data_IF_421006604039
#
_entry.id   IF_421006604039
#
_cell.length_a   1.000
_cell.length_b   1.000
_cell.length_c   1.000
_cell.angle_alpha   90.00
_cell.angle_beta   90.00
_cell.angle_gamma   90.00
#
_symmetry.space_group_name_H-M   'P 1'
#
loop_
_entity.id
_entity.type
_entity.pdbx_description
1 polymer ?
#
# COMPACT_ATOMS: atom_id res chain seq x y z
N UNK A 1 25.93 82.64 -41.78
CA UNK A 1 25.41 81.40 -42.79
C UNK A 1 26.59 80.29 -42.59
N UNK A 2 27.53 79.77 -42.32
CA UNK A 2 27.85 78.79 -42.13
C UNK A 2 27.80 77.84 -40.47
N UNK A 3 27.60 78.57 -39.63
CA UNK A 3 26.88 78.12 -38.18
C UNK A 3 25.58 77.51 -37.87
N UNK A 4 24.78 77.76 -38.63
CA UNK A 4 23.63 77.37 -39.00
C UNK A 4 23.65 75.81 -39.14
N UNK A 5 24.35 75.64 -40.76
CA UNK A 5 24.44 74.92 -41.61
C UNK A 5 25.09 72.95 -40.35
N UNK A 6 25.99 73.54 -39.90
CA UNK A 6 27.03 72.86 -38.40
C UNK A 6 25.47 72.53 -37.36
N UNK A 7 24.67 73.37 -37.21
CA UNK A 7 24.00 73.08 -35.83
C UNK A 7 22.81 71.83 -36.50
N UNK A 8 22.86 72.22 -38.10
CA UNK A 8 21.08 71.26 -38.55
C UNK A 8 21.90 70.01 -38.52
N UNK A 9 23.35 70.26 -39.44
CA UNK A 9 23.76 68.41 -39.41
C UNK A 9 24.21 68.10 -37.96
N UNK A 10 24.16 68.61 -37.08
CA UNK A 10 24.71 67.87 -35.84
C UNK A 10 23.47 67.15 -34.80
N UNK A 11 22.12 68.42 -35.38
CA UNK A 11 20.63 67.36 -34.86
C UNK A 11 20.56 66.35 -35.78
N UNK A 12 20.54 66.08 -37.40
CA UNK A 12 20.13 65.12 -37.73
C UNK A 12 21.30 63.68 -37.42
N UNK A 13 22.41 64.56 -37.30
CA UNK A 13 23.19 62.91 -37.06
C UNK A 13 22.31 62.81 -35.26
N UNK A 14 22.42 63.14 -34.29
CA UNK A 14 21.57 63.20 -33.31
C UNK A 14 20.58 62.36 -33.69
N UNK A 15 19.75 62.69 -34.14
CA UNK A 15 18.57 62.36 -34.62
C UNK A 15 18.61 61.05 -35.34
N UNK A 16 19.55 61.04 -35.89
CA UNK A 16 19.87 59.33 -36.93
C UNK A 16 20.54 58.34 -35.77
N UNK A 17 21.35 58.88 -34.41
CA UNK A 17 21.96 58.19 -33.40
C UNK A 17 20.33 57.97 -32.31
N UNK A 18 19.97 58.30 -32.06
CA UNK A 18 18.16 58.06 -31.40
C UNK A 18 17.71 57.11 -32.55
N UNK A 19 17.17 57.24 -33.38
CA UNK A 19 16.76 56.07 -34.49
C UNK A 19 17.35 54.90 -34.28
N UNK A 20 18.51 54.68 -34.86
CA UNK A 20 19.44 53.88 -34.75
C UNK A 20 19.89 52.91 -33.31
N UNK A 21 19.44 53.94 -32.02
CA UNK A 21 19.70 53.51 -30.31
C UNK A 21 18.15 52.69 -30.34
N UNK A 22 17.19 53.29 -31.18
CA UNK A 22 15.95 52.43 -30.84
C UNK A 22 15.62 51.26 -31.71
N UNK A 23 16.92 50.81 -32.66
CA UNK A 23 16.75 49.21 -33.92
C UNK A 23 17.48 48.44 -33.35
N UNK A 24 18.67 48.87 -32.57
CA UNK A 24 19.69 48.19 -31.88
C UNK A 24 19.28 48.05 -30.08
N UNK A 25 18.49 48.44 -29.86
CA UNK A 25 17.75 47.96 -28.61
C UNK A 25 17.80 46.77 -28.32
N UNK A 26 18.56 45.96 -27.42
CA UNK A 26 19.43 45.12 -27.52
C UNK A 26 17.78 44.13 -26.69
N UNK A 27 16.88 43.05 -27.62
CA UNK A 27 15.80 43.01 -26.68
C UNK A 27 16.58 42.08 -25.21
N UNK A 28 15.04 43.03 -24.22
CA UNK A 28 15.65 42.53 -22.93
C UNK A 28 15.08 41.05 -22.80
N UNK A 29 16.07 40.46 -23.32
CA UNK A 29 16.37 38.66 -23.25
C UNK A 29 15.98 38.18 -21.58
N UNK A 30 14.99 38.75 -21.24
CA UNK A 30 14.61 38.11 -19.65
C UNK A 30 14.77 36.44 -19.69
N UNK A 31 15.72 35.85 -19.11
CA UNK A 31 15.86 34.53 -19.43
C UNK A 31 14.84 33.88 -19.03
N UNK A 32 14.59 32.89 -20.16
CA UNK A 32 13.50 32.18 -19.97
C UNK A 32 13.10 30.98 -18.60
N UNK A 33 14.75 30.92 -18.17
CA UNK A 33 14.62 30.61 -16.50
C UNK A 33 13.47 30.82 -16.01
N UNK A 34 12.88 31.90 -15.90
CA UNK A 34 11.62 32.41 -14.98
C UNK A 34 10.39 32.31 -15.53
N UNK A 35 10.25 31.92 -16.84
CA UNK A 35 8.95 32.44 -17.65
C UNK A 35 7.51 31.87 -17.16
N UNK A 36 8.01 30.47 -16.20
CA UNK A 36 6.51 29.77 -15.86
C UNK A 36 6.72 29.60 -14.60
N UNK A 37 6.89 30.19 -13.67
CA UNK A 37 7.69 30.08 -12.29
C UNK A 37 5.93 30.61 -11.40
N UNK A 38 5.27 29.81 -10.71
CA UNK A 38 4.14 30.20 -10.00
C UNK A 38 3.05 29.74 -10.81
N UNK A 39 3.27 29.50 -12.05
CA UNK A 39 2.01 28.56 -13.07
C UNK A 39 1.69 27.33 -12.44
N UNK A 40 0.59 26.57 -12.60
CA UNK A 40 0.18 25.36 -12.25
C UNK A 40 1.11 24.41 -13.42
N UNK A 41 1.31 23.30 -12.50
CA UNK A 41 2.00 22.21 -13.51
C UNK A 41 0.62 21.53 -14.51
N UNK A 42 -0.28 21.87 -14.20
CA UNK A 42 -1.78 20.68 -15.03
C UNK A 42 -3.10 22.09 -14.81
N UNK A 43 -3.27 23.18 -15.73
CA UNK A 43 -3.73 24.65 -15.84
C UNK A 43 -5.70 23.97 -15.98
N UNK A 44 -5.58 22.65 -16.82
CA UNK A 44 -6.85 22.43 -17.12
C UNK A 44 -7.49 20.82 -15.90
N UNK A 45 -6.41 21.20 -14.97
CA UNK A 45 -7.11 19.72 -13.80
C UNK A 45 -7.24 20.97 -13.11
N UNK A 46 -8.96 21.25 -12.77
CA UNK A 46 -9.22 22.48 -11.50
C UNK A 46 -10.15 21.75 -10.78
N UNK A 47 -10.75 20.55 -11.02
CA UNK A 47 -11.81 19.59 -9.89
C UNK A 47 -11.07 18.57 -9.55
N UNK A 48 -10.74 18.52 -8.05
CA UNK A 48 -10.10 17.03 -7.68
C UNK A 48 -11.15 15.98 -7.66
N UNK A 49 -12.02 16.17 -7.46
CA UNK A 49 -13.03 14.86 -7.71
C UNK A 49 -13.24 14.26 -9.18
N UNK A 50 -12.48 14.83 -9.99
CA UNK A 50 -12.42 14.55 -11.52
C UNK A 50 -12.08 13.29 -11.81
N UNK A 51 -10.62 12.88 -10.97
CA UNK A 51 -9.88 11.76 -11.33
C UNK A 51 -10.54 10.52 -10.93
N UNK A 52 -11.00 9.56 -12.04
CA UNK A 52 -11.10 7.82 -11.79
C UNK A 52 -10.72 6.72 -11.85
N UNK A 53 -9.04 6.88 -11.82
CA UNK A 53 -7.88 6.25 -11.68
C UNK A 53 -6.65 7.59 -11.56
N UNK A 54 -6.01 6.60 -10.49
CA UNK A 54 -4.68 7.29 -10.31
C UNK A 54 -3.51 5.85 -10.18
N UNK A 55 -2.24 6.07 -11.13
CA UNK A 55 -1.49 5.46 -11.38
C UNK A 55 -0.06 5.94 -10.47
N UNK A 56 0.34 4.92 -9.53
CA UNK A 56 1.52 5.75 -9.22
C UNK A 56 3.02 4.31 -9.35
N UNK A 57 3.51 4.92 -10.30
CA UNK A 57 4.40 3.82 -10.57
C UNK A 57 5.58 4.62 -9.16
N UNK A 58 6.24 3.70 -8.39
CA UNK A 58 7.22 3.90 -7.95
C UNK A 58 8.50 2.83 -7.93
N UNK A 59 9.94 3.22 -7.85
CA UNK A 59 10.90 2.35 -8.49
C UNK A 59 11.41 1.92 -6.83
N UNK A 60 12.32 0.62 -6.71
CA UNK A 60 13.06 0.50 -5.87
C UNK A 60 14.51 0.29 -6.92
N UNK A 61 15.54 0.94 -6.43
CA UNK A 61 17.03 1.29 -6.79
C UNK A 61 17.55 -0.43 -5.87
N UNK A 62 17.24 -0.69 -4.93
CA UNK A 62 18.11 -2.11 -4.80
C UNK A 62 18.03 -3.59 -5.52
N UNK A 63 16.51 -3.52 -5.71
CA UNK A 63 16.02 -4.77 -6.79
C UNK A 63 15.92 -4.09 -7.94
N UNK A 64 16.25 -2.95 -8.18
CA UNK A 64 16.04 -2.41 -9.74
C UNK A 64 14.54 -2.75 -10.30
N UNK A 65 13.56 -2.57 -9.85
CA UNK A 65 12.23 -2.88 -10.09
C UNK A 65 11.40 -1.79 -9.85
N UNK A 66 10.38 -1.68 -10.86
CA UNK A 66 9.58 -0.91 -10.98
C UNK A 66 8.16 -1.45 -10.23
N UNK A 67 7.54 -0.56 -9.19
CA UNK A 67 6.61 -1.04 -8.52
C UNK A 67 5.32 -0.27 -8.66
N UNK A 68 4.43 -1.15 -9.63
CA UNK A 68 3.13 -0.25 -10.33
C UNK A 68 1.74 -0.19 -8.85
N UNK A 69 1.38 0.47 -8.78
CA UNK A 69 0.03 0.80 -8.13
C UNK A 69 -1.13 1.40 -8.94
N UNK A 70 -1.92 0.43 -9.26
CA UNK A 70 -2.95 1.00 -10.21
C UNK A 70 -4.33 1.38 -9.25
N UNK A 71 -5.17 2.45 -8.98
CA UNK A 71 -6.62 2.39 -8.01
C UNK A 71 -7.75 2.96 -9.61
N UNK A 72 -8.80 2.34 -9.80
CA UNK A 72 -9.75 2.73 -10.84
C UNK A 72 -11.05 2.56 -10.03
N UNK A 73 -11.92 3.35 -10.52
CA UNK A 73 -13.25 2.86 -10.91
C UNK A 73 -13.96 2.32 -11.52
N UNK A 74 -14.14 1.33 -10.93
CA UNK A 74 -15.05 0.44 -12.32
C UNK A 74 -16.54 -0.56 -11.66
N UNK A 75 -17.14 0.00 -12.06
CA UNK A 75 -18.48 -1.46 -12.15
C UNK A 75 -19.05 -0.78 -11.03
N UNK A 76 -19.26 0.23 -10.71
CA UNK A 76 -19.60 1.39 -9.07
C UNK A 76 -18.42 0.87 -8.39
N UNK A 77 -17.38 0.35 -8.26
CA UNK A 77 -16.91 0.70 -6.84
C UNK A 77 -15.28 0.59 -7.05
N UNK A 78 -14.68 1.00 -6.38
CA UNK A 78 -13.21 1.10 -6.00
C UNK A 78 -12.61 -0.02 -6.50
N UNK A 79 -11.43 -0.25 -7.28
CA UNK A 79 -10.56 -1.57 -6.93
C UNK A 79 -8.76 -1.10 -7.23
N UNK A 80 -8.23 -1.35 -6.62
CA UNK A 80 -6.81 -1.89 -7.14
C UNK A 80 -6.68 -2.69 -8.41
N UNK A 81 -6.99 -2.05 -9.22
CA UNK A 81 -6.37 -2.89 -10.67
C UNK A 81 -5.09 -3.43 -10.83
N UNK A 82 -3.95 -3.09 -10.16
CA UNK A 82 -2.77 -3.75 -10.32
C UNK A 82 -2.72 -5.01 -9.40
N UNK A 83 -3.59 -5.36 -8.53
CA UNK A 83 -3.99 -6.33 -7.83
C UNK A 83 -4.81 -7.27 -7.68
N UNK A 84 -5.27 -7.38 -8.77
CA UNK A 84 -6.24 -8.54 -9.21
C UNK A 84 -7.54 -8.11 -8.81
N UNK A 85 -8.23 -6.58 -8.97
CA UNK A 85 -9.16 -5.64 -9.00
C UNK A 85 -9.85 -6.07 -7.47
N UNK A 86 -8.42 -6.14 -6.04
CA UNK A 86 -9.03 -6.17 -5.46
C UNK A 86 -9.88 -5.06 -4.74
N UNK A 87 -11.06 -4.97 -4.43
CA UNK A 87 -12.20 -3.87 -4.07
C UNK A 87 -11.82 -3.56 -2.59
N UNK A 88 -11.34 -2.25 -2.48
CA UNK A 88 -11.12 -1.19 -2.15
C UNK A 88 -12.31 0.21 -1.31
N UNK A 89 -12.27 0.83 -0.19
CA UNK A 89 -12.75 2.04 0.05
C UNK A 89 -11.94 3.17 -0.45
N UNK A 90 -11.40 3.57 -1.68
CA UNK A 90 -10.34 4.42 -1.84
C UNK A 90 -11.11 5.89 -2.13
N UNK A 91 -12.10 6.09 -2.28
CA UNK A 91 -12.59 7.32 -2.86
C UNK A 91 -11.75 8.77 -2.02
N UNK A 92 -12.27 8.50 -0.72
CA UNK A 92 -12.10 9.75 -0.01
C UNK A 92 -10.43 10.27 0.01
N UNK A 93 -9.75 8.77 -0.12
CA UNK A 93 -8.22 9.04 -0.43
C UNK A 93 -7.91 9.40 -1.43
N UNK A 94 -8.52 8.64 -2.74
CA UNK A 94 -7.82 9.42 -3.97
C UNK A 94 -8.22 10.67 -3.97
N UNK A 95 -9.48 11.41 -3.71
CA UNK A 95 -9.58 12.59 -3.73
C UNK A 95 -8.97 13.59 -2.97
N UNK A 96 -8.42 13.40 -1.93
CA UNK A 96 -7.68 14.20 -0.80
C UNK A 96 -6.10 14.03 -1.44
N UNK A 97 -5.59 13.10 -2.13
CA UNK A 97 -4.62 13.07 -3.08
C UNK A 97 -4.41 13.60 -4.31
N UNK A 98 -5.51 13.56 -5.13
CA UNK A 98 -5.91 14.55 -6.15
C UNK A 98 -6.24 15.91 -5.53
N UNK A 99 -6.58 16.79 -4.48
CA UNK A 99 -6.45 17.79 -3.94
C UNK A 99 -5.12 18.46 -3.69
N UNK A 100 -4.69 17.36 -3.09
CA UNK A 100 -3.08 18.16 -2.88
C UNK A 100 -1.85 17.94 -4.20
N UNK A 101 -2.45 17.44 -5.34
CA UNK A 101 -1.85 17.56 -6.39
C UNK A 101 -2.19 18.81 -7.42
N UNK A 102 -3.72 18.80 -7.27
CA UNK A 102 -4.10 20.29 -8.14
C UNK A 102 -3.31 21.23 -7.55
N UNK A 103 -3.17 21.32 -5.97
CA UNK A 103 -2.60 22.79 -6.10
C UNK A 103 -1.36 23.01 -6.20
N UNK A 104 -0.46 21.84 -6.84
CA UNK A 104 0.68 22.14 -7.02
C UNK A 104 1.41 23.29 -8.26
N UNK A 105 2.58 23.93 -7.74
CA UNK A 105 2.55 25.16 -8.33
C UNK A 105 4.45 24.61 -8.74
N UNK A 106 5.08 25.20 -10.30
CA UNK A 106 5.77 25.47 -10.67
C UNK A 106 6.59 26.77 -9.94
N UNK A 107 7.19 25.82 -8.36
CA UNK A 107 7.82 26.88 -7.27
C UNK A 107 9.32 27.56 -7.85
N UNK A 108 9.82 27.07 -7.88
CA UNK A 108 11.00 27.40 -8.83
C UNK A 108 12.04 26.10 -9.42
N UNK A 109 12.43 26.83 -11.00
CA UNK A 109 13.26 25.94 -11.70
C UNK A 109 14.72 25.72 -11.24
N UNK A 110 14.79 24.52 -11.15
CA UNK A 110 16.00 24.00 -11.07
C UNK A 110 17.05 23.45 -11.76
N UNK A 111 16.55 23.06 -13.13
CA UNK A 111 17.09 22.82 -14.20
C UNK A 111 16.27 22.44 -15.38
N UNK A 112 17.12 22.99 -16.33
CA UNK A 112 16.56 22.59 -18.06
C UNK A 112 17.53 21.29 -19.02
N UNK A 113 18.29 20.50 -17.93
CA UNK A 113 19.45 19.57 -18.41
C UNK A 113 18.65 18.43 -18.26
N UNK A 114 18.41 17.64 -19.50
CA UNK A 114 18.45 16.10 -18.78
C UNK A 114 19.29 15.64 -17.92
N UNK A 115 20.33 15.77 -18.34
CA UNK A 115 21.47 15.24 -17.54
C UNK A 115 21.58 15.31 -16.16
N UNK A 116 20.83 16.21 -15.33
CA UNK A 116 20.57 16.71 -13.92
C UNK A 116 19.50 15.71 -13.69
N UNK A 117 18.83 14.81 -14.18
CA UNK A 117 17.49 13.83 -14.01
C UNK A 117 17.57 13.17 -12.90
N UNK A 118 19.04 11.95 -12.74
CA UNK A 118 19.35 11.26 -12.19
C UNK A 118 19.98 12.03 -11.22
N UNK A 119 20.43 13.19 -10.97
CA UNK A 119 20.87 13.25 -9.56
C UNK A 119 19.51 14.17 -9.16
N UNK A 120 19.03 14.35 -9.26
CA UNK A 120 17.72 15.00 -8.76
C UNK A 120 16.54 14.02 -8.53
N UNK A 121 16.87 12.93 -9.13
CA UNK A 121 15.75 11.55 -8.53
C UNK A 121 14.65 11.64 -9.79
N UNK A 122 14.42 12.04 -10.55
CA UNK A 122 13.37 12.51 -11.59
C UNK A 122 13.38 12.40 -12.89
N UNK A 123 14.16 11.00 -12.97
CA UNK A 123 14.40 10.14 -14.31
C UNK A 123 12.55 9.59 -14.45
N UNK A 124 11.87 9.00 -15.20
CA UNK A 124 11.06 8.43 -15.20
C UNK A 124 11.03 6.72 -14.60
N UNK A 125 10.49 6.68 -14.11
CA UNK A 125 10.75 4.96 -13.41
C UNK A 125 10.60 3.90 -14.59
N UNK A 126 9.86 3.85 -15.60
CA UNK A 126 9.68 3.27 -16.61
C UNK A 126 10.29 3.86 -18.00
N UNK A 127 11.17 4.78 -18.08
CA UNK A 127 12.50 4.63 -19.34
C UNK A 127 12.89 3.93 -19.44
N UNK A 128 12.79 3.31 -20.23
CA UNK A 128 14.03 2.17 -20.56
C UNK A 128 15.02 2.82 -21.89
N UNK A 129 15.21 4.33 -21.84
CA UNK A 129 15.92 4.83 -22.54
C UNK A 129 17.28 5.06 -22.06
N UNK A 130 17.17 5.20 -20.62
CA UNK A 130 17.84 6.33 -19.54
C UNK A 130 18.21 4.51 -18.83
N UNK A 131 19.68 3.94 -19.33
CA UNK A 131 20.55 2.57 -19.01
C UNK A 131 21.05 2.93 -16.85
N UNK A 132 20.69 3.93 -16.12
CA UNK A 132 20.86 4.30 -15.23
C UNK A 132 19.66 3.24 -14.31
N UNK A 133 20.35 2.47 -13.52
CA UNK A 133 18.84 2.31 -12.39
C UNK A 133 19.05 2.64 -11.05
N UNK A 134 20.05 4.10 -11.52
CA UNK A 134 19.84 5.17 -10.11
C UNK A 134 19.08 6.30 -10.42
N UNK A 135 18.56 7.11 -9.36
CA UNK A 135 18.17 8.43 -10.22
C UNK A 135 16.91 8.37 -10.54
N UNK A 136 16.14 7.28 -9.91
CA UNK A 136 14.73 6.87 -10.75
C UNK A 136 13.63 7.67 -9.89
N UNK A 137 12.61 8.38 -10.07
CA UNK A 137 11.59 9.13 -9.41
C UNK A 137 10.50 8.26 -9.45
N UNK A 138 9.40 8.76 -8.42
CA UNK A 138 8.17 8.56 -8.84
C UNK A 138 7.05 8.95 -9.77
N UNK A 139 6.43 8.32 -10.56
CA UNK A 139 5.49 8.55 -11.65
C UNK A 139 4.01 8.16 -10.78
N UNK A 140 3.45 9.66 -10.90
CA UNK A 140 1.56 9.91 -10.73
C UNK A 140 1.54 10.36 -11.52
N UNK A 141 0.25 9.40 -12.20
CA UNK A 141 -0.58 9.91 -12.97
C UNK A 141 -2.18 10.12 -12.92
N UNK A 142 -3.01 10.83 -12.76
CA UNK A 142 -4.18 10.91 -12.85
C UNK A 142 -4.93 10.66 -14.07
N UNK A 143 -6.47 10.07 -14.13
CA UNK A 143 -7.23 10.19 -15.15
C UNK A 143 -8.16 10.20 -14.85
N UNK A 144 -9.31 10.82 -15.71
CA UNK A 144 -10.78 11.00 -16.10
C UNK A 144 -11.41 9.81 -15.52
N UNK A 145 -12.86 9.90 -15.67
CA UNK A 145 -13.74 8.28 -16.66
C UNK A 145 -13.58 7.85 -17.54
N UNK A 146 -13.22 8.82 -18.28
CA UNK A 146 -12.98 8.39 -20.04
C UNK A 146 -11.22 7.90 -20.40
N UNK A 147 -10.62 7.81 -19.06
CA UNK A 147 -9.29 7.67 -19.31
C UNK A 147 -8.36 8.83 -19.77
N UNK A 148 -9.02 9.75 -19.94
CA UNK A 148 -8.28 10.81 -20.22
C UNK A 148 -6.87 11.86 -19.40
N UNK A 149 -5.52 11.96 -19.49
CA UNK A 149 -4.99 12.07 -18.36
C UNK A 149 -4.99 13.69 -18.36
N UNK A 150 -5.77 14.05 -16.66
CA UNK A 150 -5.82 15.17 -16.07
C UNK A 150 -4.65 15.88 -15.26
N UNK A 151 -3.78 15.07 -15.04
CA UNK A 151 -1.79 15.50 -14.67
C UNK A 151 -0.91 14.13 -14.84
N UNK A 152 0.05 14.58 -14.79
CA UNK A 152 1.31 13.49 -14.69
C UNK A 152 2.29 14.06 -14.04
N UNK A 153 3.02 13.37 -12.94
CA UNK A 153 4.51 14.24 -12.33
C UNK A 153 5.30 13.00 -11.69
N UNK A 154 6.72 13.20 -12.21
CA UNK A 154 7.44 12.24 -11.67
C UNK A 154 8.40 13.07 -10.50
N UNK A 155 7.61 12.85 -9.00
CA UNK A 155 8.74 12.82 -8.32
C UNK A 155 9.64 12.57 -7.82
N UNK A 156 10.76 13.31 -7.48
CA UNK A 156 12.25 12.95 -7.13
C UNK A 156 12.27 13.69 -6.18
N UNK A 157 13.79 13.60 -5.06
CA UNK A 157 14.20 13.23 -4.24
C UNK A 157 14.04 14.82 -3.22
N UNK A 158 14.01 14.64 -2.04
CA UNK A 158 13.79 15.97 -1.37
C UNK A 158 14.80 17.24 -1.48
N UNK A 159 14.56 18.23 -1.31
CA UNK A 159 15.26 19.76 -1.80
C UNK A 159 16.05 19.67 -0.04
N UNK A 160 18.13 19.22 -0.93
CA UNK A 160 18.79 19.26 0.39
C UNK A 160 19.06 20.99 0.94
N UNK A 161 19.21 20.87 2.55
CA UNK A 161 18.93 22.26 2.99
C UNK A 161 17.47 23.01 3.08
N UNK A 162 16.28 22.65 2.29
CA UNK A 162 15.05 23.16 2.28
C UNK A 162 13.75 21.79 2.75
N UNK A 163 13.26 22.35 3.68
CA UNK A 163 12.31 21.43 4.27
C UNK A 163 11.38 21.09 3.25
N UNK A 164 9.88 20.70 3.17
CA UNK A 164 8.87 20.44 2.47
C UNK A 164 9.17 20.35 1.21
N UNK A 165 10.56 20.60 0.41
CA UNK A 165 10.47 20.59 -1.10
C UNK A 165 11.29 19.45 -0.92
N UNK A 166 10.47 18.83 -2.53
CA UNK A 166 10.68 18.23 -3.52
C UNK A 166 11.07 18.41 -4.75
N UNK A 167 11.73 17.93 -6.06
CA UNK A 167 11.78 17.89 -7.07
C UNK A 167 10.72 17.56 -8.01
N UNK A 168 10.41 18.11 -8.34
CA UNK A 168 9.36 17.37 -9.32
C UNK A 168 9.06 17.53 -10.89
N UNK A 169 9.13 17.03 -11.96
CA UNK A 169 9.38 17.06 -13.45
C UNK A 169 8.04 16.48 -14.03
N UNK A 170 7.34 17.49 -15.25
CA UNK A 170 6.47 16.66 -16.28
C UNK A 170 6.95 15.86 -17.29
N UNK A 171 6.58 14.63 -17.01
CA UNK A 171 7.02 13.37 -17.85
C UNK A 171 7.14 13.69 -19.38
N UNK A 172 8.28 13.68 -19.96
CA UNK A 172 8.66 14.13 -21.73
C UNK A 172 9.07 15.32 -21.33
N UNK A 173 8.93 16.30 -20.59
CA UNK A 173 9.84 17.15 -20.23
C UNK A 173 11.57 17.50 -19.82
N UNK A 174 12.01 18.62 -20.16
CA UNK A 174 13.65 18.54 -19.42
C UNK A 174 13.90 19.64 -18.56
N UNK A 175 12.54 20.27 -18.17
CA UNK A 175 12.41 21.24 -17.12
C UNK A 175 12.03 20.55 -15.90
N UNK A 176 12.78 20.88 -14.51
CA UNK A 176 12.82 20.35 -13.37
C UNK A 176 12.36 21.80 -12.45
N UNK A 177 11.76 21.35 -11.10
CA UNK A 177 11.32 22.09 -10.37
C UNK A 177 11.40 21.80 -8.94
N UNK A 178 12.01 22.80 -7.58
CA UNK A 178 11.84 22.58 -6.37
C UNK A 178 10.85 22.95 -5.91
N UNK A 179 9.56 22.09 -5.95
CA UNK A 179 7.77 22.38 -5.51
C UNK A 179 7.79 22.00 -4.14
N UNK A 180 7.33 23.18 -3.10
CA UNK A 180 7.20 22.96 -1.73
C UNK A 180 5.68 21.98 -1.65
N UNK A 181 6.11 20.43 -1.22
CA UNK A 181 4.46 20.20 -1.02
C UNK A 181 5.26 18.92 0.08
N UNK A 182 3.80 18.70 0.37
CA UNK A 182 3.67 17.22 1.08
C UNK A 182 2.53 16.14 0.53
N UNK A 183 2.98 16.22 -0.65
CA UNK A 183 2.05 15.16 -1.42
C UNK A 183 3.11 13.72 -1.47
N UNK A 184 2.91 13.01 -1.04
CA UNK A 184 3.55 11.62 -1.39
C UNK A 184 2.58 10.64 -1.65
N UNK A 185 2.06 10.39 -3.00
CA UNK A 185 1.35 9.42 -3.09
C UNK A 185 1.67 7.68 -2.97
N UNK A 186 0.88 6.89 -2.64
CA UNK A 186 1.85 5.73 -2.19
C UNK A 186 1.43 4.62 -3.26
N UNK A 187 2.51 3.89 -3.97
CA UNK A 187 2.58 2.87 -4.04
C UNK A 187 2.05 1.63 -3.76
N UNK A 188 2.12 1.44 -2.51
CA UNK A 188 2.18 0.52 -1.83
C UNK A 188 0.66 -0.26 -1.50
N UNK A 189 0.13 -1.13 -1.92
CA UNK A 189 -0.39 -2.13 -1.65
C UNK A 189 -1.62 -1.92 -0.41
N UNK A 190 -0.72 -1.90 0.79
CA UNK A 190 -1.18 -1.83 2.16
C UNK A 190 -1.53 -0.26 2.87
N UNK A 191 -1.38 0.80 1.78
CA UNK A 191 -1.91 1.73 2.15
C UNK A 191 -3.23 2.05 1.45
N UNK A 192 -3.66 1.43 0.39
CA UNK A 192 -5.02 1.84 -0.13
C UNK A 192 -6.38 1.18 -0.02
N UNK A 193 -5.84 -0.01 1.20
CA UNK A 193 -7.03 -1.00 2.12
C UNK A 193 -7.09 -0.86 2.99
N UNK A 194 -8.35 -1.39 3.66
CA UNK A 194 -8.61 -1.33 5.18
C UNK A 194 -7.66 -1.84 6.19
N UNK A 195 -7.08 -0.87 6.74
CA UNK A 195 -6.06 -1.44 8.18
C UNK A 195 -6.42 -2.54 9.12
N UNK A 196 -7.76 -3.13 9.27
CA UNK A 196 -8.46 -3.93 9.78
C UNK A 196 -9.28 -4.97 8.90
N UNK A 197 -8.05 -5.66 8.31
CA UNK A 197 -8.98 -7.06 7.61
C UNK A 197 -10.34 -7.59 8.38
N UNK A 198 -9.64 -7.98 9.95
CA UNK A 198 -10.97 -8.49 10.66
C UNK A 198 -12.38 -7.68 10.82
N UNK A 199 -11.99 -6.79 11.06
CA UNK A 199 -13.06 -5.68 11.32
C UNK A 199 -13.70 -6.18 13.03
N UNK A 200 -12.55 -6.21 13.87
CA UNK A 200 -12.89 -6.53 14.85
C UNK A 200 -12.21 -5.65 16.25
N UNK A 201 -12.78 -5.23 16.71
CA UNK A 201 -11.73 -4.38 17.75
C UNK A 201 -11.23 -5.16 19.27
N UNK A 202 -10.06 -4.94 19.48
CA UNK A 202 -9.50 -4.95 20.42
C UNK A 202 -10.04 -5.32 21.77
N UNK A 203 -11.19 -4.72 22.40
CA UNK A 203 -12.12 -4.45 23.47
C UNK A 203 -13.38 -5.72 23.10
N UNK A 204 -13.89 -5.74 22.03
CA UNK A 204 -14.72 -6.87 21.69
C UNK A 204 -13.71 -8.82 22.11
N UNK A 205 -12.15 -8.95 21.69
CA UNK A 205 -11.93 -10.23 21.52
C UNK A 205 -12.01 -10.83 23.32
N UNK A 206 -12.16 -12.10 23.57
CA UNK A 206 -12.33 -12.25 25.06
C UNK A 206 -12.23 -13.91 24.82
N UNK A 207 -11.87 -14.67 23.76
CA UNK A 207 -11.11 -15.78 23.96
C UNK A 207 -10.21 -15.87 22.87
N UNK A 208 -8.99 -16.18 22.94
CA UNK A 208 -8.02 -16.59 21.91
C UNK A 208 -7.44 -18.16 21.95
N UNK A 209 -7.37 -19.05 21.13
CA UNK A 209 -7.23 -20.35 21.26
C UNK A 209 -5.87 -20.25 19.78
N UNK A 210 -4.53 -20.47 20.35
CA UNK A 210 -3.72 -20.61 19.53
C UNK A 210 -3.38 -22.08 19.09
N UNK A 211 -3.19 -22.58 18.23
CA UNK A 211 -2.72 -23.70 17.78
C UNK A 211 -1.37 -24.38 17.19
N UNK A 212 -0.12 -24.63 18.14
CA UNK A 212 0.92 -24.72 17.42
C UNK A 212 1.29 -25.92 16.63
N UNK A 213 1.26 -26.17 15.73
CA UNK A 213 1.55 -27.72 14.84
C UNK A 213 2.22 -26.97 13.39
N UNK A 214 2.98 -28.30 13.14
CA UNK A 214 3.21 -28.08 11.49
C UNK A 214 2.44 -29.53 10.89
N UNK A 215 2.58 -29.39 10.13
CA UNK A 215 2.55 -30.74 8.93
C UNK A 215 3.23 -31.25 8.26
N UNK A 216 3.81 -33.11 8.52
CA UNK A 216 4.16 -33.67 7.38
C UNK A 216 3.69 -33.89 6.47
N UNK A 217 4.15 -33.52 5.23
CA UNK A 217 3.44 -33.53 3.90
C UNK A 217 3.63 -35.35 3.47
N UNK A 218 5.45 -35.63 3.92
CA UNK A 218 5.27 -37.01 3.34
C UNK A 218 3.72 -38.01 3.98
N UNK A 219 4.18 -38.10 5.12
CA UNK A 219 2.94 -38.67 5.91
C UNK A 219 1.46 -38.48 6.17
N UNK A 220 1.31 -36.98 5.78
CA UNK A 220 -0.18 -35.97 5.80
C UNK A 220 -0.64 -36.27 7.43
N UNK A 221 0.36 -36.31 8.51
CA UNK A 221 -0.13 -36.18 9.93
C UNK A 221 0.63 -35.12 10.39
N UNK A 222 -0.30 -33.87 11.61
CA UNK A 222 0.29 -33.06 12.76
C UNK A 222 1.14 -33.72 13.51
N UNK A 223 2.32 -32.67 13.27
CA UNK A 223 3.64 -32.95 14.30
C UNK A 223 3.74 -31.76 15.28
N UNK A 224 4.43 -31.81 16.21
CA UNK A 224 4.57 -30.94 17.23
C UNK A 224 3.55 -29.69 17.40
N UNK A 225 2.03 -30.71 17.85
CA UNK A 225 0.54 -30.47 18.00
C UNK A 225 1.10 -29.61 19.37
N UNK A 226 0.60 -28.56 19.60
CA UNK A 226 0.50 -27.74 20.92
C UNK A 226 -0.80 -26.79 21.03
N UNK A 227 -1.34 -26.38 21.79
CA UNK A 227 -2.00 -25.24 22.02
C UNK A 227 -2.41 -24.65 23.10
N UNK A 228 -2.79 -23.62 23.54
CA UNK A 228 -2.81 -22.77 24.57
C UNK A 228 -3.79 -21.84 24.44
N UNK A 229 -5.12 -21.73 25.34
CA UNK A 229 -6.18 -20.87 25.54
C UNK A 229 -5.87 -19.60 26.10
N UNK A 230 -6.09 -18.70 25.77
CA UNK A 230 -6.27 -17.37 26.72
C UNK A 230 -8.23 -16.60 26.64
N UNK A 231 -7.98 -16.63 27.87
CA UNK A 231 -9.66 -15.93 28.23
C UNK A 231 -9.48 -14.53 28.88
N UNK A 232 -10.55 -14.05 28.54
CA UNK A 232 -10.87 -12.60 29.34
C UNK A 232 -12.00 -12.60 30.19
N UNK A 233 -11.31 -12.54 31.30
CA UNK A 233 -12.75 -12.65 32.44
C UNK A 233 -12.74 -11.50 33.31
N UNK A 234 -13.78 -10.53 34.04
CA UNK A 234 -13.55 -9.75 34.38
C UNK A 234 -12.42 -8.14 33.66
N UNK A 235 -12.31 -8.64 32.49
CA UNK A 235 -11.19 -7.80 31.86
C UNK A 235 -9.90 -7.94 32.29
N UNK A 236 -9.27 -8.89 32.65
CA UNK A 236 -8.17 -9.68 32.76
C UNK A 236 -8.17 -11.14 32.11
N UNK A 237 -6.68 -11.13 31.42
CA UNK A 237 -6.57 -12.31 30.66
C UNK A 237 -6.15 -13.04 31.53
N UNK A 238 -6.59 -14.60 31.02
CA UNK A 238 -6.15 -16.04 32.07
C UNK A 238 -5.79 -17.07 30.93
N UNK A 239 -4.54 -17.21 30.87
CA UNK A 239 -4.21 -18.65 30.53
C UNK A 239 -4.82 -20.12 30.65
N UNK A 240 -4.52 -21.35 29.67
CA UNK A 240 -5.31 -22.71 30.15
C UNK A 240 -3.93 -23.05 30.87
N UNK A 241 -4.28 -24.11 31.81
CA UNK A 241 -3.67 -24.62 32.61
C UNK A 241 -2.72 -23.19 33.88
N UNK A 242 -2.34 -23.63 35.03
CA UNK A 242 -1.97 -22.63 36.18
C UNK A 242 -0.84 -21.54 35.46
N UNK A 243 -0.63 -21.36 34.29
CA UNK A 243 0.42 -20.42 34.52
C UNK A 243 -0.19 -19.38 34.00
N UNK A 244 0.62 -18.04 34.59
CA UNK A 244 0.40 -16.72 34.58
C UNK A 244 0.64 -16.06 33.01
N UNK A 245 -0.23 -15.44 32.75
CA UNK A 245 -0.07 -15.00 31.38
C UNK A 245 1.08 -13.56 31.34
N UNK A 246 1.68 -13.46 30.41
CA UNK A 246 2.10 -12.45 30.31
C UNK A 246 1.76 -11.31 29.34
N UNK A 247 0.95 -10.02 30.29
CA UNK A 247 -0.09 -9.17 30.13
C UNK A 247 0.65 -8.53 28.60
N UNK A 248 1.96 -7.69 28.50
CA UNK A 248 2.62 -7.12 27.59
C UNK A 248 2.52 -7.65 26.38
N UNK A 249 2.59 -9.17 25.97
CA UNK A 249 2.47 -10.27 24.83
C UNK A 249 1.04 -10.28 24.29
N UNK A 250 0.13 -10.62 25.47
CA UNK A 250 -0.88 -10.66 25.02
C UNK A 250 -1.83 -9.68 24.43
N UNK A 251 -1.82 -8.02 24.80
CA UNK A 251 -1.79 -6.78 24.76
C UNK A 251 -1.31 -6.64 23.11
N UNK A 252 0.29 -6.77 22.50
CA UNK A 252 0.44 -7.12 21.38
C UNK A 252 -0.37 -7.72 20.33
N UNK A 253 -0.65 -9.02 20.85
CA UNK A 253 -1.25 -10.02 20.27
C UNK A 253 -2.99 -9.49 19.75
N UNK A 254 -3.72 -8.51 20.68
CA UNK A 254 -4.63 -8.23 20.65
C UNK A 254 -4.91 -7.31 19.92
N UNK A 255 -3.45 -6.66 19.91
CA UNK A 255 -3.69 -4.88 19.16
C UNK A 255 -3.11 -5.21 17.61
N UNK A 256 -2.72 -6.47 17.37
CA UNK A 256 -2.19 -6.82 16.45
C UNK A 256 -3.77 -7.45 15.51
N UNK A 257 -4.32 -8.11 16.33
CA UNK A 257 -5.88 -8.88 15.44
C UNK A 257 -6.34 -7.37 15.73
N UNK A 258 -6.55 -6.64 15.79
CA UNK A 258 -7.56 -5.39 15.92
C UNK A 258 -7.20 -4.20 14.40
N UNK A 259 -5.58 -4.68 14.55
CA UNK A 259 -4.83 -3.46 13.32
C UNK A 259 -4.18 -4.77 12.13
N UNK A 260 -4.87 -5.62 11.90
CA UNK A 260 -4.41 -6.67 11.00
C UNK A 260 -4.56 -5.91 9.43
N UNK A 261 -3.41 -5.88 8.92
CA UNK A 261 -2.51 -4.88 8.08
C UNK A 261 -2.31 -6.11 6.65
N UNK A 262 -3.41 -6.02 4.98
CA UNK A 262 -3.11 -6.58 4.34
C UNK A 262 -1.66 -6.15 3.67
N UNK A 263 -0.97 -6.81 3.46
CA UNK A 263 0.20 -6.45 2.14
C UNK A 263 0.10 -6.71 0.71
N UNK A 264 -0.54 -7.51 0.94
CA UNK A 264 -0.51 -8.19 -0.54
C UNK A 264 -1.56 -9.37 -0.33
N UNK A 265 -2.58 -9.28 -1.97
CA UNK A 265 -3.85 -10.71 -2.08
C UNK A 265 -3.35 -11.45 -2.95
N UNK A 266 -3.56 -12.71 -3.31
CA UNK A 266 -3.91 -13.33 -4.10
C UNK A 266 -5.23 -14.34 -4.51
N UNK A 267 -5.75 -14.05 -5.73
CA UNK A 267 -7.44 -14.42 -5.84
C UNK A 267 -7.32 -16.23 -5.70
N UNK A 268 -8.59 -16.65 -4.87
CA UNK A 268 -8.44 -17.97 -4.54
C UNK A 268 -9.50 -18.23 -6.17
N UNK A 269 -9.32 -19.82 -6.61
CA UNK A 269 -9.94 -20.38 -7.98
C UNK A 269 -11.75 -20.06 -7.38
N UNK A 270 -12.25 -19.25 -8.88
CA UNK A 270 -13.76 -18.87 -8.37
C UNK A 270 -14.69 -20.37 -8.14
N UNK A 271 -14.38 -21.55 -7.95
CA UNK A 271 -15.00 -22.70 -7.87
C UNK A 271 -14.81 -22.66 -6.19
N UNK A 272 -13.62 -22.48 -5.58
CA UNK A 272 -12.82 -22.61 -4.14
C UNK A 272 -13.81 -20.90 -3.71
N UNK A 273 -13.84 -19.87 -4.21
CA UNK A 273 -14.45 -18.91 -3.34
C UNK A 273 -16.04 -18.94 -3.43
N UNK A 274 -16.62 -19.61 -4.85
CA UNK A 274 -18.16 -19.75 -4.54
C UNK A 274 -18.57 -21.02 -3.11
N UNK A 275 -17.96 -22.08 -3.16
CA UNK A 275 -17.96 -23.29 -2.44
C UNK A 275 -17.99 -22.34 -0.87
N UNK A 276 -17.01 -21.41 -0.61
CA UNK A 276 -16.47 -20.90 0.75
C UNK A 276 -18.01 -20.07 1.17
N UNK A 277 -18.04 -19.29 0.52
CA UNK A 277 -19.60 -18.26 0.12
C UNK A 277 -20.90 -19.08 1.05
N UNK A 278 -21.05 -20.49 0.28
CA UNK A 278 -22.09 -21.59 0.46
C UNK A 278 -21.75 -21.71 1.58
N UNK A 279 -20.50 -21.59 2.50
CA UNK A 279 -20.23 -22.43 3.27
C UNK A 279 -20.09 -24.33 3.03
N UNK A 280 -19.12 -24.46 1.74
CA UNK A 280 -19.13 -25.79 1.48
C UNK A 280 -18.01 -25.61 1.42
N UNK A 281 -16.89 -26.69 1.47
CA UNK A 281 -15.87 -27.30 0.45
C UNK A 281 -16.01 -28.21 -0.11
N UNK A 282 -15.67 -28.25 -1.80
CA UNK A 282 -15.68 -29.23 -2.54
C UNK A 282 -14.10 -29.78 -2.53
N UNK A 283 -13.95 -30.99 -2.82
CA UNK A 283 -12.26 -31.24 -2.93
C UNK A 283 -12.05 -31.81 -4.71
N UNK A 284 -11.85 -30.43 -5.50
CA UNK A 284 -11.09 -30.45 -6.95
C UNK A 284 -9.70 -30.65 -6.81
N UNK A 285 -9.08 -30.85 -8.08
CA UNK A 285 -8.31 -31.00 -8.00
C UNK A 285 -6.88 -29.28 -8.17
N UNK A 286 -7.75 -28.71 -8.70
CA UNK A 286 -7.57 -26.90 -8.57
C UNK A 286 -7.67 -26.55 -7.69
N UNK A 287 -8.49 -26.74 -6.50
CA UNK A 287 -8.68 -26.16 -5.12
C UNK A 287 -7.58 -27.01 -4.06
N UNK A 288 -7.33 -28.36 -4.21
CA UNK A 288 -6.02 -29.08 -3.41
C UNK A 288 -4.98 -27.91 -3.88
N UNK A 289 -4.44 -27.73 -5.62
CA UNK A 289 -3.38 -27.36 -5.85
C UNK A 289 -3.25 -25.75 -5.38
N UNK A 290 -4.27 -25.10 -5.44
CA UNK A 290 -4.17 -23.77 -5.31
C UNK A 290 -3.90 -23.48 -4.00
N UNK A 291 -4.16 -24.60 -2.46
CA UNK A 291 -4.14 -24.59 -1.30
C UNK A 291 -2.86 -24.96 -1.07
N UNK A 292 -2.45 -25.82 -1.54
CA UNK A 292 -0.87 -26.84 -1.06
C UNK A 292 -0.07 -25.60 -1.34
N UNK A 293 0.00 -24.60 -2.95
CA UNK A 293 0.74 -23.75 -3.17
C UNK A 293 1.32 -22.54 -2.18
N UNK A 294 0.29 -22.14 -0.89
CA UNK A 294 -0.17 -21.79 -0.15
C UNK A 294 0.09 -21.84 1.43
N UNK A 295 0.28 -23.54 1.75
CA UNK A 295 0.51 -23.74 2.86
C UNK A 295 -1.21 -24.46 3.19
N UNK A 296 -1.50 -24.50 2.61
CA UNK A 296 -3.21 -25.01 2.99
C UNK A 296 -3.63 -26.40 2.35
N UNK A 297 -4.04 -27.49 3.88
CA UNK A 297 -4.17 -29.20 2.97
C UNK A 297 -5.98 -28.83 3.37
N UNK A 298 -6.17 -29.74 2.58
CA UNK A 298 -7.86 -30.48 2.81
C UNK A 298 -7.51 -31.94 3.33
N UNK A 299 -7.90 -31.70 5.16
CA UNK A 299 -7.80 -33.18 5.47
C UNK A 299 -8.81 -33.75 5.08
N UNK A 300 -9.25 -35.29 5.31
CA UNK A 300 -10.24 -36.31 4.59
C UNK A 300 -11.31 -36.46 5.67
N UNK A 301 -11.07 -35.63 6.55
CA UNK A 301 -12.59 -34.66 7.30
C UNK A 301 -12.81 -33.57 6.71
N UNK A 302 -12.52 -32.93 5.59
CA UNK A 302 -12.87 -31.39 5.08
C UNK A 302 -12.69 -30.22 6.03
N UNK A 303 -12.11 -30.85 6.90
CA UNK A 303 -10.87 -29.44 7.21
C UNK A 303 -9.98 -28.54 6.87
N UNK A 304 -9.88 -27.58 6.19
CA UNK A 304 -8.35 -26.67 5.55
C UNK A 304 -7.20 -26.59 7.01
N UNK A 305 -6.83 -27.19 6.63
CA UNK A 305 -5.52 -27.27 7.87
C UNK A 305 -3.92 -26.49 7.13
N UNK A 306 -3.41 -25.52 8.10
CA UNK A 306 -2.60 -24.59 7.54
C UNK A 306 -1.04 -25.53 8.02
N UNK A 307 -0.28 -25.20 7.27
CA UNK A 307 1.51 -26.29 7.34
C UNK A 307 1.96 -25.32 8.38
N UNK A 308 1.72 -24.07 9.19
CA UNK A 308 2.27 -23.24 9.82
C UNK A 308 1.27 -22.89 11.22
N UNK A 309 0.04 -23.74 11.35
CA UNK A 309 -0.48 -23.65 12.30
C UNK A 309 -1.77 -23.22 12.13
N UNK A 310 -2.41 -22.82 13.56
CA UNK A 310 -4.00 -21.97 13.14
C UNK A 310 -4.70 -21.10 15.05
N UNK A 311 -5.34 -20.13 14.84
CA UNK A 311 -5.57 -19.07 15.68
C UNK A 311 -6.97 -19.21 15.63
N UNK A 312 -7.95 -19.52 16.79
CA UNK A 312 -9.14 -18.95 16.73
C UNK A 312 -9.54 -17.86 17.71
N UNK A 313 -10.31 -17.15 17.17
CA UNK A 313 -9.91 -15.25 17.95
C UNK A 313 -12.01 -15.22 17.66
N UNK A 314 -13.03 -15.54 19.24
CA UNK A 314 -13.92 -15.31 19.94
C UNK A 314 -14.32 -14.01 20.43
N UNK A 315 -15.55 -13.44 20.23
CA UNK A 315 -15.72 -11.96 20.15
C UNK A 315 -16.76 -12.13 21.00
N UNK A 316 -17.27 -10.96 21.78
CA UNK A 316 -18.31 -11.10 22.42
C UNK A 316 -19.68 -10.76 21.87
N UNK A 317 -19.54 -10.60 20.74
CA UNK A 317 -21.01 -10.81 19.89
C UNK A 317 -21.14 -11.82 19.06
N UNK A 318 -20.16 -12.74 19.58
CA UNK A 318 -20.38 -14.60 18.93
C UNK A 318 -19.88 -14.44 17.58
N UNK A 319 -18.92 -13.56 17.03
CA UNK A 319 -18.08 -13.72 16.47
C UNK A 319 -17.26 -14.77 16.30
N UNK A 320 -16.53 -15.98 15.52
CA UNK A 320 -15.26 -16.96 16.27
C UNK A 320 -14.94 -16.82 14.64
N UNK A 321 -13.45 -16.09 14.87
CA UNK A 321 -12.61 -16.19 13.27
C UNK A 321 -11.63 -17.20 13.57
N UNK A 322 -11.00 -18.13 12.52
CA UNK A 322 -10.36 -18.42 12.54
C UNK A 322 -9.26 -18.32 10.87
N UNK A 323 -8.03 -18.06 11.81
CA UNK A 323 -7.26 -17.61 10.97
C UNK A 323 -6.06 -18.59 10.77
N UNK A 324 -5.68 -19.10 9.42
CA UNK A 324 -5.00 -19.94 9.46
C UNK A 324 -3.56 -19.33 8.68
N UNK A 325 -2.11 -20.03 9.02
CA UNK A 325 -0.89 -19.07 8.45
C UNK A 325 -0.27 -20.22 7.53
N UNK A 326 -0.08 -19.77 6.25
CA UNK A 326 0.17 -20.77 5.24
C UNK A 326 2.06 -20.54 5.11
N UNK A 327 2.42 -20.90 3.57
CA UNK A 327 3.81 -20.99 3.63
C UNK A 327 4.29 -19.15 3.33
N UNK A 328 4.96 -18.98 3.17
CA UNK A 328 6.20 -17.75 2.68
C UNK A 328 5.70 -17.07 1.50
N UNK A 329 4.97 -16.10 1.37
CA UNK A 329 4.74 -15.56 0.59
C UNK A 329 5.52 -15.57 -0.62
N UNK A 330 5.41 -15.86 -1.91
CA UNK A 330 6.44 -15.77 -3.31
C UNK A 330 5.71 -14.78 -4.29
N UNK A 331 6.50 -14.20 -4.87
CA UNK A 331 5.77 -13.31 -5.92
C UNK A 331 4.82 -12.55 -5.63
N UNK A 332 4.48 -11.32 -6.13
CA UNK A 332 3.70 -10.30 -6.26
C UNK A 332 4.88 -9.08 -5.51
N UNK A 333 4.22 -7.39 -6.44
CA UNK A 333 4.84 -6.38 -6.16
C UNK A 333 5.12 -6.45 -4.84
N UNK A 334 3.72 -6.63 -3.75
CA UNK A 334 4.13 -6.26 -2.08
C UNK A 334 4.49 -7.18 -1.32
N UNK A 335 4.45 -8.48 -1.80
CA UNK A 335 4.64 -9.81 -1.21
C UNK A 335 6.11 -10.05 -0.43
N UNK A 336 6.98 -9.23 -0.96
CA UNK A 336 8.50 -9.42 -0.61
C UNK A 336 8.81 -8.30 0.54
N UNK A 337 9.05 -8.58 1.55
CA UNK A 337 9.18 -7.94 2.70
C UNK A 337 10.38 -6.96 2.07
N UNK A 338 10.54 -6.02 3.12
CA UNK A 338 11.87 -4.89 3.25
C UNK A 338 12.91 -5.53 3.71
N UNK A 339 14.06 -5.16 3.16
CA UNK A 339 15.15 -5.90 3.13
C UNK A 339 15.60 -5.40 5.19
N UNK A 340 16.16 -7.15 5.86
CA UNK A 340 15.85 -7.04 6.98
C UNK A 340 14.87 -7.82 7.66
N UNK A 341 13.54 -7.60 7.15
CA UNK A 341 12.24 -7.73 7.87
C UNK A 341 11.90 -9.16 7.48
N UNK A 342 11.24 -9.52 8.10
CA UNK A 342 10.58 -11.22 8.33
C UNK A 342 9.62 -11.27 6.82
N UNK A 343 9.81 -12.66 6.67
CA UNK A 343 8.99 -13.00 5.29
C UNK A 343 7.44 -13.10 5.69
N UNK A 344 7.01 -11.98 4.45
CA UNK A 344 5.59 -12.54 4.76
C UNK A 344 5.15 -13.48 4.47
N UNK A 345 3.31 -13.88 5.34
CA UNK A 345 2.88 -15.21 4.86
C UNK A 345 1.38 -15.09 4.39
N UNK A 346 1.26 -16.46 3.79
CA UNK A 346 -0.17 -16.24 3.46
C UNK A 346 -1.31 -16.73 4.60
N UNK A 347 -2.39 -15.75 4.73
CA UNK A 347 -2.90 -15.97 5.72
C UNK A 347 -4.38 -16.65 4.89
N UNK A 348 -5.29 -17.45 5.39
CA UNK A 348 -6.75 -17.84 5.44
C UNK A 348 -7.57 -17.48 6.12
N UNK A 349 -8.64 -16.74 6.24
CA UNK A 349 -9.52 -16.26 7.08
C UNK A 349 -10.75 -17.24 6.87
N UNK A 350 -11.78 -17.42 7.73
CA UNK A 350 -12.79 -18.10 7.98
C UNK A 350 -13.39 -17.59 9.09
N UNK A 351 -15.42 -17.06 9.31
CA UNK A 351 -15.80 -16.77 10.54
C UNK A 351 -16.59 -17.79 10.35
N UNK A 352 -17.16 -17.63 11.90
CA UNK A 352 -19.12 -18.50 11.51
C UNK A 352 -19.38 -17.62 13.16
N UNK A 353 -20.62 -18.09 13.33
CA UNK A 353 -21.18 -17.37 14.36
C UNK A 353 -21.17 -18.59 15.18
N UNK A 354 -21.11 -18.47 16.65
CA UNK A 354 -21.10 -19.09 17.78
C UNK A 354 -22.32 -18.14 18.94
N UNK A 355 -23.69 -18.48 18.49
CA UNK A 355 -24.31 -18.39 19.64
C UNK A 355 -24.20 -18.17 21.19
N UNK A 356 -24.22 -16.99 22.12
CA UNK A 356 -23.42 -17.21 23.11
C UNK A 356 -24.49 -17.56 24.52
N UNK A 357 -25.93 -17.36 23.84
CA UNK A 357 -26.71 -18.20 24.71
C UNK A 357 -27.88 -18.14 23.93
N UNK A 358 -29.16 -18.87 24.08
CA UNK A 358 -30.30 -19.08 23.32
C UNK A 358 -31.21 -18.27 22.62
N UNK A 359 -30.86 -17.13 23.18
CA UNK A 359 -31.58 -16.02 23.83
C UNK A 359 -30.82 -14.99 22.65
N UNK A 360 -29.65 -15.30 22.25
CA UNK A 360 -28.84 -14.40 21.28
C UNK A 360 -29.41 -14.01 19.82
N UNK A 361 -29.11 -13.17 19.16
CA UNK A 361 -30.15 -13.06 17.98
C UNK A 361 -29.42 -13.63 16.93
N UNK A 362 -29.83 -14.86 16.83
CA UNK A 362 -29.02 -15.67 16.07
C UNK A 362 -28.84 -15.42 14.48
N UNK A 363 -30.21 -14.72 13.54
CA UNK A 363 -30.07 -14.11 12.66
C UNK A 363 -28.67 -13.17 12.22
N UNK A 364 -28.72 -12.05 13.16
CA UNK A 364 -28.29 -10.59 13.15
C UNK A 364 -26.42 -11.52 13.03
N UNK A 365 -26.10 -11.99 14.02
CA UNK A 365 -24.58 -13.05 14.04
C UNK A 365 -24.24 -13.48 12.73
N UNK A 366 -25.22 -14.33 12.19
CA UNK A 366 -24.83 -15.28 11.07
C UNK A 366 -25.04 -14.58 10.05
N UNK A 367 -25.85 -13.10 9.82
CA UNK A 367 -25.41 -12.34 8.51
C UNK A 367 -23.91 -11.84 8.47
N UNK A 368 -23.71 -11.07 9.77
CA UNK A 368 -22.34 -10.70 9.68
C UNK A 368 -21.10 -11.54 9.51
N UNK A 369 -21.07 -13.25 9.99
CA UNK A 369 -20.15 -13.87 9.83
C UNK A 369 -20.52 -14.49 8.29
N UNK A 370 -21.34 -14.38 7.23
CA UNK A 370 -21.56 -14.49 6.24
C UNK A 370 -20.80 -13.38 5.52
N UNK A 371 -20.98 -12.15 5.56
CA UNK A 371 -20.54 -10.91 4.80
C UNK A 371 -19.49 -10.96 5.07
N UNK A 372 -18.61 -11.26 6.75
CA UNK A 372 -17.16 -11.41 6.58
C UNK A 372 -16.68 -12.57 5.41
N UNK A 373 -17.05 -13.67 5.77
CA UNK A 373 -17.01 -14.50 4.80
C UNK A 373 -17.16 -14.28 3.47
N UNK A 374 -18.24 -13.48 3.06
CA UNK A 374 -18.02 -13.01 1.43
C UNK A 374 -16.61 -12.28 1.31
N UNK A 375 -16.45 -11.35 2.22
CA UNK A 375 -15.02 -10.45 2.04
C UNK A 375 -14.04 -11.42 1.65
N UNK A 376 -13.94 -12.48 2.65
CA UNK A 376 -12.77 -13.31 2.66
C UNK A 376 -12.51 -14.12 1.55
N UNK A 377 -13.91 -14.73 0.80
CA UNK A 377 -13.91 -16.09 0.05
C UNK A 377 -12.82 -15.73 -1.13
N UNK A 378 -13.18 -14.52 -1.63
CA UNK A 378 -12.00 -14.37 -3.13
C UNK A 378 -10.57 -14.53 -2.77
N UNK A 379 -10.20 -14.19 -1.47
CA UNK A 379 -8.60 -13.78 -1.51
C UNK A 379 -8.08 -14.55 -0.51
N UNK A 380 -6.48 -15.00 -0.82
CA UNK A 380 -5.66 -15.56 -0.07
C UNK A 380 -5.08 -14.12 0.14
N UNK A 381 -4.50 -14.16 1.91
CA UNK A 381 -4.61 -12.37 1.86
C UNK A 381 -2.82 -12.73 2.43
N UNK A 382 -2.17 -11.40 2.54
CA UNK A 382 -0.53 -11.32 2.72
C UNK A 382 -0.58 -10.69 3.56
N UNK A 383 0.25 -11.31 4.71
CA UNK A 383 0.48 -10.35 6.42
C UNK A 383 1.65 -10.21 6.69
N UNK A 384 2.54 -9.52 6.81
CA UNK A 384 3.99 -8.90 7.29
C UNK A 384 4.15 -10.26 8.10
N UNK A 385 5.68 -10.55 8.03
CA UNK A 385 6.02 -11.72 9.14
C UNK A 385 6.00 -11.32 11.12
N UNK A 386 5.90 -9.92 10.97
CA UNK A 386 6.09 -9.86 11.82
C UNK A 386 5.07 -9.73 12.71
N UNK A 387 3.75 -8.96 12.05
CA UNK A 387 2.36 -9.34 12.50
C UNK A 387 2.25 -11.28 12.75
N UNK A 388 2.51 -11.66 11.61
CA UNK A 388 2.42 -13.63 12.51
C UNK A 388 3.04 -13.77 13.35
N UNK A 389 4.40 -13.46 13.59
CA UNK A 389 5.20 -13.71 14.91
C UNK A 389 4.52 -12.99 16.18
N UNK A 390 3.50 -12.28 15.94
CA UNK A 390 2.86 -11.70 17.25
C UNK A 390 1.79 -12.35 17.65
N UNK A 391 1.28 -12.89 16.36
CA UNK A 391 -0.23 -13.81 16.18
C UNK A 391 0.19 -14.83 16.90
N UNK A 392 1.24 -15.83 16.24
CA UNK A 392 1.84 -17.59 16.37
C UNK A 392 3.08 -17.21 17.64
N UNK A 393 2.77 -16.13 19.03
CA UNK A 393 3.58 -16.56 19.88
C UNK A 393 3.48 -18.03 20.45
N UNK A 394 4.54 -18.89 20.99
CA UNK A 394 4.59 -19.83 21.52
C UNK A 394 3.84 -20.08 22.39
N UNK A 395 3.55 -20.88 23.39
CA UNK A 395 3.28 -20.94 25.04
C UNK A 395 3.88 -20.58 25.84
N UNK A 396 5.62 -20.69 25.77
CA UNK A 396 6.25 -20.37 26.46
C UNK A 396 6.94 -18.67 26.61
N UNK A 397 6.40 -18.05 25.76
CA UNK A 397 6.06 -16.36 25.72
C UNK A 397 5.06 -15.64 26.13
N UNK A 398 4.19 -16.50 25.84
CA UNK A 398 2.61 -16.20 26.12
C UNK A 398 2.48 -16.38 27.79
N UNK A 399 3.00 -17.34 28.31
CA UNK A 399 3.05 -17.02 29.75
C UNK A 399 4.56 -16.64 30.87
N UNK A 400 4.37 -15.58 31.57
CA UNK A 400 5.43 -15.20 32.42
C UNK A 400 6.40 -16.39 32.94
N UNK A 401 6.74 -17.20 32.16
CA UNK A 401 8.01 -18.34 33.52
C UNK A 401 8.56 -19.19 32.65
N UNK A 402 8.15 -19.30 31.42
CA UNK A 402 9.51 -19.97 30.46
C UNK A 402 10.61 -19.41 30.39
N UNK A 403 11.93 -19.77 30.58
CA UNK A 403 13.08 -19.29 30.16
C UNK A 403 13.48 -19.42 28.90
N UNK A 404 13.91 -17.91 28.35
CA UNK A 404 14.17 -18.14 26.92
C UNK A 404 15.12 -19.16 26.27
N UNK A 405 15.30 -19.89 25.44
CA UNK A 405 16.45 -21.29 25.20
C UNK A 405 17.16 -19.98 24.66
N UNK A 406 18.42 -20.39 25.44
CA UNK A 406 19.62 -19.66 25.55
C UNK A 406 19.76 -19.63 23.63
N UNK A 407 20.53 -19.25 22.81
CA UNK A 407 21.30 -19.68 21.83
C UNK A 407 22.54 -20.20 21.59
N UNK A 408 22.27 -21.62 21.23
CA UNK A 408 23.62 -22.19 21.14
C UNK A 408 24.31 -21.52 20.51
N UNK A 409 25.48 -21.52 20.97
CA UNK A 409 27.01 -20.63 20.27
C UNK A 409 27.41 -21.36 19.50
#
# INVERSE_FOLDING_TARGET
MRETLKTSAFVGAALALVLAAGIVEPDTVTPKILDDQGEAFYPNFTDPKAPKTIEVIDYDEETATARPLKVQFEKGRWVIASHHNYPVDAGDRLAKTAGALVDLRKDIVRSDSPQDHAELGVVDPLDQKVASLTGRGKRVTLRDEHGAVLADYVFGKPVEGKEGFRYIRVPGEKRTYAVKTAADPSARFADWVDPNLLRIAASSIRKVTVHSYTIDEMIGRLVNAASIILTREDGRWRASGDANPSKQVINEMVSTLDSLKVVDVRPKPPSLAQDLRKGQLQLSLETAVSLRQRGFMLSPTGRILANDGEMAVETSDGLVYTLRFGEVATGGPDSRPAAGAMENRHLFVTAHYRPQSPEAGTAAGERRARSLNERFADWYFIIRGQDVQRLKMQKATLVSGVAQPKPEL
#
